data_IF_950698642348
#
_entry.id   IF_950698642348
#
_cell.length_a   1.000
_cell.length_b   1.000
_cell.length_c   1.000
_cell.angle_alpha   90.00
_cell.angle_beta   90.00
_cell.angle_gamma   90.00
#
_symmetry.space_group_name_H-M   'P 1'
#
loop_
_entity.id
_entity.type
_entity.pdbx_description
1 polymer ?
#
# COMPACT_ATOMS: atom_id res chain seq x y z
N UNK A 1 23.79 -44.59 -16.71
CA UNK A 1 24.38 -43.63 -15.55
C UNK A 1 25.75 -43.40 -16.30
N UNK A 2 26.13 -42.15 -16.91
CA UNK A 2 27.04 -41.30 -17.11
C UNK A 2 26.77 -40.24 -16.97
N UNK A 3 27.89 -39.58 -15.58
CA UNK A 3 27.82 -38.14 -15.30
C UNK A 3 27.85 -37.11 -16.07
N UNK A 4 27.38 -36.32 -16.35
CA UNK A 4 27.82 -35.00 -17.45
C UNK A 4 27.57 -34.33 -16.16
N UNK A 5 28.22 -33.92 -14.92
CA UNK A 5 28.73 -33.08 -14.26
C UNK A 5 30.19 -32.35 -14.36
N UNK A 6 30.12 -31.85 -15.47
CA UNK A 6 31.70 -30.97 -16.15
C UNK A 6 31.11 -29.68 -16.70
N UNK A 7 30.43 -28.76 -15.88
CA UNK A 7 30.53 -27.38 -16.65
C UNK A 7 31.49 -26.79 -17.51
N UNK A 8 30.64 -26.72 -18.94
CA UNK A 8 31.97 -26.19 -19.70
C UNK A 8 32.81 -24.83 -19.54
N UNK A 9 33.70 -24.91 -19.70
CA UNK A 9 35.04 -24.04 -19.57
C UNK A 9 34.13 -22.15 -19.81
N UNK A 10 33.59 -21.46 -19.35
CA UNK A 10 33.58 -20.10 -19.44
C UNK A 10 34.42 -19.27 -20.43
N UNK A 11 34.82 -18.90 -21.69
CA UNK A 11 36.03 -18.12 -22.25
C UNK A 11 36.00 -17.02 -21.23
N UNK A 12 37.12 -16.52 -20.67
CA UNK A 12 37.57 -15.35 -20.42
C UNK A 12 37.25 -14.06 -20.90
N UNK A 13 36.89 -14.15 -21.72
CA UNK A 13 36.20 -12.30 -22.54
C UNK A 13 35.00 -12.34 -22.46
N UNK A 14 34.29 -12.97 -21.42
CA UNK A 14 33.32 -12.30 -21.11
C UNK A 14 33.26 -11.27 -19.93
N UNK A 15 33.39 -9.93 -20.51
CA UNK A 15 33.14 -9.07 -19.64
C UNK A 15 31.72 -9.10 -19.58
N UNK A 16 31.74 -8.72 -17.90
CA UNK A 16 29.77 -8.35 -17.56
C UNK A 16 29.04 -8.13 -18.82
N UNK A 17 28.27 -8.73 -19.20
CA UNK A 17 27.13 -8.44 -20.62
C UNK A 17 26.18 -6.93 -20.15
N UNK A 18 26.09 -6.35 -18.98
CA UNK A 18 26.05 -5.29 -18.37
C UNK A 18 27.07 -4.66 -17.34
N UNK A 19 27.80 -3.50 -18.31
CA UNK A 19 28.77 -3.05 -17.60
C UNK A 19 28.25 -2.26 -16.08
N UNK A 20 29.19 -2.30 -15.05
CA UNK A 20 29.81 -1.65 -14.16
C UNK A 20 29.04 -0.24 -14.15
N UNK A 21 28.73 0.21 -13.06
CA UNK A 21 28.26 1.68 -13.03
C UNK A 21 29.86 2.30 -12.82
N UNK A 22 29.82 3.14 -13.65
CA UNK A 22 31.18 3.68 -14.18
C UNK A 22 31.21 4.63 -12.74
N UNK A 23 32.10 5.46 -12.35
CA UNK A 23 32.50 6.28 -11.55
C UNK A 23 31.47 7.79 -11.76
N UNK A 24 31.69 7.83 -13.13
CA UNK A 24 31.66 9.21 -13.71
C UNK A 24 29.80 9.47 -14.00
N UNK A 25 28.96 7.96 -14.10
CA UNK A 25 27.96 7.68 -13.82
C UNK A 25 27.07 8.03 -12.68
N UNK A 26 27.73 7.55 -11.59
CA UNK A 26 27.40 7.91 -9.99
C UNK A 26 27.55 9.48 -9.95
N UNK A 27 28.42 10.29 -10.74
CA UNK A 27 28.50 11.61 -10.00
C UNK A 27 27.27 12.26 -11.40
N UNK A 28 27.23 11.54 -12.30
CA UNK A 28 25.84 12.42 -13.31
C UNK A 28 24.67 12.13 -12.47
N UNK A 29 24.65 10.74 -11.80
CA UNK A 29 23.63 10.76 -11.05
C UNK A 29 23.11 11.88 -9.80
N UNK A 30 23.96 12.06 -8.95
CA UNK A 30 23.69 13.40 -8.01
C UNK A 30 23.60 14.19 -8.53
N UNK A 31 24.04 14.83 -9.80
CA UNK A 31 23.67 16.12 -10.64
C UNK A 31 22.24 16.23 -11.56
N UNK A 32 21.30 14.77 -11.44
CA UNK A 32 20.15 14.87 -12.38
C UNK A 32 19.68 15.83 -12.10
N UNK A 33 19.16 16.10 -12.98
CA UNK A 33 17.57 17.06 -13.06
C UNK A 33 16.02 16.42 -12.69
N UNK A 34 15.18 17.16 -12.05
CA UNK A 34 14.13 16.27 -11.87
C UNK A 34 13.33 15.49 -13.30
N UNK A 35 13.16 16.19 -14.38
CA UNK A 35 13.02 15.58 -15.50
C UNK A 35 13.77 14.59 -15.96
N UNK A 36 14.78 14.55 -15.90
CA UNK A 36 15.98 12.93 -15.88
C UNK A 36 15.84 12.35 -14.90
N UNK A 37 15.49 12.29 -13.87
CA UNK A 37 15.25 11.25 -12.86
C UNK A 37 13.55 11.08 -13.00
N UNK A 38 12.77 11.57 -13.57
CA UNK A 38 11.76 11.01 -13.81
C UNK A 38 11.52 10.15 -15.31
N UNK A 39 12.15 10.81 -15.92
CA UNK A 39 12.43 9.36 -17.37
C UNK A 39 13.44 8.23 -16.87
N UNK A 40 13.97 8.50 -15.86
CA UNK A 40 14.99 6.94 -15.36
C UNK A 40 13.60 6.45 -14.68
N UNK A 41 13.19 6.41 -13.57
CA UNK A 41 11.93 5.84 -13.23
C UNK A 41 10.66 5.55 -14.04
N UNK A 42 10.75 6.26 -15.06
CA UNK A 42 9.73 5.67 -16.20
C UNK A 42 10.78 4.53 -17.00
N UNK A 43 12.14 4.49 -16.99
CA UNK A 43 12.43 3.60 -17.93
C UNK A 43 12.30 2.57 -17.07
N UNK A 44 12.71 2.72 -15.53
CA UNK A 44 12.86 1.61 -14.46
C UNK A 44 11.76 0.21 -14.47
N UNK A 45 10.15 1.24 -14.68
CA UNK A 45 8.56 0.47 -14.62
C UNK A 45 9.07 -0.11 -15.99
N UNK A 46 9.02 0.16 -16.93
CA UNK A 46 9.12 -0.26 -18.70
C UNK A 46 10.22 -1.54 -18.38
N UNK A 47 11.30 -1.51 -17.78
CA UNK A 47 12.15 -2.51 -17.60
C UNK A 47 11.72 -3.81 -16.47
N UNK A 48 11.07 -3.36 -15.46
CA UNK A 48 10.38 -4.05 -14.50
C UNK A 48 9.15 -5.07 -14.70
N UNK A 49 8.89 -4.42 -16.08
CA UNK A 49 7.62 -5.11 -17.07
C UNK A 49 8.02 -6.39 -17.49
N UNK A 50 9.21 -5.65 -18.58
CA UNK A 50 9.64 -6.95 -19.50
C UNK A 50 10.46 -7.75 -18.53
N UNK A 51 10.62 -7.81 -17.60
CA UNK A 51 11.39 -9.20 -16.84
C UNK A 51 10.10 -9.48 -16.35
N UNK A 52 8.86 -9.23 -15.84
CA UNK A 52 7.93 -9.66 -15.47
C UNK A 52 7.09 -10.62 -17.12
N UNK A 53 7.35 -10.08 -17.48
CA UNK A 53 6.72 -10.68 -19.06
C UNK A 53 7.81 -11.99 -19.58
N UNK A 54 9.24 -11.74 -19.61
CA UNK A 54 10.14 -12.76 -20.05
C UNK A 54 10.10 -14.27 -19.08
N UNK A 55 9.78 -13.78 -17.41
CA UNK A 55 9.32 -14.57 -16.44
C UNK A 55 8.24 -15.17 -17.00
N UNK A 56 6.92 -14.62 -17.18
CA UNK A 56 6.04 -15.20 -16.92
C UNK A 56 5.91 -15.98 -18.57
N UNK A 57 6.63 -15.77 -20.01
CA UNK A 57 6.69 -16.35 -20.99
C UNK A 57 7.58 -18.02 -20.72
N UNK A 58 8.70 -17.72 -19.99
CA UNK A 58 9.61 -18.80 -19.44
C UNK A 58 8.55 -19.83 -18.51
N UNK A 59 7.23 -19.76 -18.00
CA UNK A 59 6.35 -20.52 -17.15
C UNK A 59 5.92 -20.69 -18.58
N UNK A 60 5.26 -20.30 -19.46
CA UNK A 60 4.18 -20.84 -20.04
C UNK A 60 5.26 -21.97 -21.34
N UNK A 61 6.15 -21.76 -21.50
CA UNK A 61 6.87 -22.04 -22.88
C UNK A 61 7.53 -23.56 -22.04
N UNK A 62 6.77 -24.59 -22.68
CA UNK A 62 7.46 -26.56 -22.78
C UNK A 62 8.61 -26.54 -23.36
N UNK A 63 9.28 -25.85 -24.08
CA UNK A 63 10.65 -26.19 -25.01
C UNK A 63 11.86 -25.46 -24.05
N UNK A 64 12.69 -26.83 -24.10
CA UNK A 64 13.70 -26.77 -22.85
C UNK A 64 14.81 -25.19 -23.52
N UNK A 65 14.96 -25.34 -24.96
CA UNK A 65 16.23 -24.47 -25.67
C UNK A 65 15.58 -23.00 -25.66
N UNK A 66 14.15 -22.40 -25.84
CA UNK A 66 13.78 -21.41 -25.62
C UNK A 66 13.55 -21.14 -24.13
N UNK A 67 13.48 -22.01 -22.99
CA UNK A 67 13.37 -21.49 -21.77
C UNK A 67 15.04 -21.19 -21.26
N UNK A 68 16.01 -21.96 -21.88
CA UNK A 68 17.60 -21.24 -21.60
C UNK A 68 17.36 -19.73 -22.00
N UNK A 69 17.19 -19.13 -23.03
CA UNK A 69 17.32 -17.82 -24.32
C UNK A 69 16.73 -16.74 -23.01
N UNK A 70 14.98 -17.44 -22.46
CA UNK A 70 14.28 -16.27 -21.72
C UNK A 70 15.17 -16.43 -20.17
N UNK A 71 15.62 -17.33 -20.12
CA UNK A 71 15.91 -17.11 -18.28
C UNK A 71 17.27 -16.49 -18.80
N UNK A 72 18.06 -16.69 -19.48
CA UNK A 72 19.31 -15.38 -19.79
C UNK A 72 19.10 -14.30 -19.64
N UNK A 73 17.71 -13.79 -20.84
CA UNK A 73 16.63 -12.18 -20.89
C UNK A 73 16.48 -12.14 -19.46
N UNK A 74 15.92 -12.65 -18.50
CA UNK A 74 15.46 -12.35 -17.28
C UNK A 74 16.46 -11.87 -16.43
N UNK A 75 17.15 -12.99 -16.62
CA UNK A 75 18.44 -12.26 -15.27
C UNK A 75 19.22 -11.57 -15.89
N UNK A 76 19.63 -10.74 -16.89
CA UNK A 76 19.70 -9.41 -17.79
C UNK A 76 19.00 -8.38 -17.17
N UNK A 77 17.82 -8.72 -17.80
CA UNK A 77 16.49 -7.51 -17.33
C UNK A 77 16.96 -7.00 -16.00
N UNK A 78 16.96 -8.16 -14.49
CA UNK A 78 17.23 -8.06 -13.38
C UNK A 78 18.61 -7.09 -13.28
N UNK A 79 19.28 -7.57 -13.92
CA UNK A 79 20.37 -6.80 -13.87
C UNK A 79 20.33 -5.56 -13.84
N UNK A 80 20.03 -4.97 -15.17
CA UNK A 80 19.54 -3.85 -15.31
C UNK A 80 18.78 -2.86 -14.73
N UNK A 81 17.95 -3.19 -13.61
CA UNK A 81 16.76 -2.77 -12.99
C UNK A 81 17.86 -2.48 -11.57
N UNK A 82 18.14 -3.24 -11.12
CA UNK A 82 19.53 -3.51 -9.97
C UNK A 82 20.00 -1.91 -10.36
N UNK A 83 20.90 -1.90 -11.80
CA UNK A 83 21.67 -0.52 -12.12
C UNK A 83 20.94 0.52 -11.97
N UNK A 84 19.94 0.79 -12.44
CA UNK A 84 19.18 1.89 -12.33
C UNK A 84 18.37 2.05 -10.62
N UNK A 85 18.16 1.17 -10.06
CA UNK A 85 17.67 1.86 -8.47
C UNK A 85 19.19 1.91 -7.97
N UNK A 86 19.94 1.61 -8.21
CA UNK A 86 21.35 2.78 -7.80
C UNK A 86 21.71 3.96 -7.81
N UNK A 87 21.46 4.37 -9.44
CA UNK A 87 21.31 4.98 -9.71
C UNK A 87 20.55 6.29 -9.35
N UNK A 88 19.22 5.94 -8.99
CA UNK A 88 17.97 6.57 -8.39
C UNK A 88 18.35 6.76 -6.86
N UNK A 89 18.80 5.64 -5.87
CA UNK A 89 19.23 5.79 -4.44
C UNK A 89 20.69 6.38 -4.65
N UNK A 90 21.21 6.91 -5.27
CA UNK A 90 22.29 8.09 -5.20
C UNK A 90 21.50 9.05 -5.33
N UNK A 91 20.51 9.56 -6.65
CA UNK A 91 20.22 10.30 -6.55
C UNK A 91 18.71 11.03 -5.18
N UNK A 92 17.77 9.77 -4.71
CA UNK A 92 17.53 10.27 -3.47
C UNK A 92 18.31 10.93 -1.84
N UNK A 93 19.62 9.94 -2.15
CA UNK A 93 20.42 10.31 -1.25
C UNK A 93 20.97 11.69 -1.62
N UNK A 94 21.10 12.72 -2.45
CA UNK A 94 21.36 14.00 -2.69
C UNK A 94 20.29 14.81 -2.55
N UNK A 95 19.16 14.42 -2.38
CA UNK A 95 17.74 15.41 -2.46
C UNK A 95 17.37 15.90 -1.00
N UNK A 96 16.95 16.84 -0.54
CA UNK A 96 16.91 17.08 0.43
C UNK A 96 15.98 16.38 1.55
N UNK A 97 14.52 16.14 0.87
CA UNK A 97 14.22 15.19 1.68
C UNK A 97 14.20 13.50 1.34
N UNK A 98 15.22 13.13 0.95
CA UNK A 98 15.72 11.44 0.69
C UNK A 98 16.22 10.93 1.95
N UNK A 99 16.74 11.25 2.97
CA UNK A 99 17.09 11.22 4.46
C UNK A 99 16.19 10.66 4.85
N UNK A 100 15.03 11.08 4.81
CA UNK A 100 13.70 11.05 5.80
C UNK A 100 12.98 10.23 5.27
N UNK A 101 12.99 10.37 3.57
CA UNK A 101 12.03 8.85 3.26
C UNK A 101 12.78 7.75 3.52
N UNK A 102 13.75 7.39 3.37
CA UNK A 102 14.78 6.15 3.50
C UNK A 102 14.41 6.04 5.02
N UNK A 103 14.61 6.53 5.77
CA UNK A 103 14.02 5.90 7.24
C UNK A 103 12.52 5.78 7.60
N UNK A 104 11.81 6.00 7.04
CA UNK A 104 10.65 5.57 6.88
C UNK A 104 10.59 3.52 6.23
N UNK A 105 10.21 3.21 7.28
CA UNK A 105 9.67 1.55 7.03
C UNK A 105 9.10 1.90 6.08
N UNK A 106 9.14 0.76 4.99
CA UNK A 106 8.05 0.50 4.05
C UNK A 106 8.28 1.40 2.77
N UNK A 107 9.41 2.43 2.71
CA UNK A 107 9.28 3.49 1.40
C UNK A 107 10.84 3.21 1.48
N UNK A 108 11.33 2.50 -0.19
CA UNK A 108 12.37 2.32 -0.64
C UNK A 108 12.60 3.58 -1.91
N UNK A 109 13.72 3.63 -1.81
CA UNK A 109 14.47 4.42 -2.74
C UNK A 109 13.77 4.84 -4.15
N UNK A 110 13.35 3.70 -4.76
CA UNK A 110 12.67 3.65 -6.47
C UNK A 110 11.47 4.15 -5.79
N UNK A 111 10.57 4.28 -4.30
CA UNK A 111 9.44 4.86 -4.29
C UNK A 111 9.10 6.29 -4.37
N UNK A 112 11.28 6.58 -3.22
CA UNK A 112 11.23 8.07 -3.04
C UNK A 112 11.54 8.85 -4.17
N UNK A 113 12.41 7.76 -5.25
CA UNK A 113 12.57 8.73 -6.13
C UNK A 113 11.26 9.05 -7.11
N UNK A 114 10.40 8.00 -6.91
CA UNK A 114 9.13 8.27 -7.90
C UNK A 114 8.17 9.66 -7.00
N UNK A 115 8.07 9.92 -6.10
CA UNK A 115 7.72 10.76 -5.44
C UNK A 115 8.65 12.24 -5.17
N UNK A 116 9.35 12.01 -5.30
CA UNK A 116 10.30 13.35 -6.11
C UNK A 116 10.23 13.78 -7.25
N UNK A 117 10.32 13.39 -7.70
CA UNK A 117 10.11 13.46 -9.23
C UNK A 117 8.55 13.90 -9.85
N UNK A 118 7.61 13.30 -8.56
CA UNK A 118 5.69 13.45 -9.34
C UNK A 118 5.50 14.70 -8.79
N UNK A 119 6.13 15.26 -7.75
CA UNK A 119 5.56 16.26 -6.81
C UNK A 119 6.56 17.33 -6.75
N UNK A 120 6.13 18.82 -6.90
CA UNK A 120 6.49 19.84 -7.60
C UNK A 120 6.10 20.90 -5.89
N UNK A 121 6.91 20.68 -5.21
CA UNK A 121 6.53 21.50 -4.13
C UNK A 121 6.16 23.03 -4.04
N UNK A 122 7.10 23.81 -4.78
CA UNK A 122 6.91 25.31 -5.16
C UNK A 122 5.28 25.43 -5.49
N UNK A 123 4.64 24.75 -5.94
CA UNK A 123 3.02 24.80 -6.47
C UNK A 123 1.92 24.16 -5.43
N UNK A 124 2.12 23.71 -4.22
CA UNK A 124 1.78 23.29 -3.25
C UNK A 124 1.54 24.08 -2.12
N UNK A 125 0.41 24.78 -1.75
CA UNK A 125 0.15 25.46 -0.48
C UNK A 125 -0.11 24.77 0.73
N UNK A 126 -0.73 23.71 0.56
CA UNK A 126 -1.14 22.71 1.74
C UNK A 126 -1.12 21.33 1.48
N UNK A 127 -1.02 20.53 2.20
CA UNK A 127 -0.94 19.36 1.72
C UNK A 127 -2.19 18.68 1.58
N UNK A 128 -3.42 19.20 1.52
CA UNK A 128 -4.55 19.04 0.59
C UNK A 128 -4.45 19.09 -1.22
N UNK A 129 -3.41 19.52 -1.47
CA UNK A 129 -2.93 19.52 -3.15
C UNK A 129 -2.35 18.67 -3.42
N UNK A 130 -1.68 17.87 -2.38
CA UNK A 130 -0.93 16.96 -3.02
C UNK A 130 -2.19 15.80 -2.82
N UNK A 131 -2.80 15.90 -1.63
CA UNK A 131 -3.80 14.53 -1.67
C UNK A 131 -4.92 14.80 -3.16
N UNK A 132 -5.22 15.85 -3.74
CA UNK A 132 -6.09 16.11 -4.66
C UNK A 132 -4.97 16.12 -6.22
N UNK A 133 -3.56 16.06 -6.19
CA UNK A 133 -2.90 15.67 -6.75
C UNK A 133 -2.60 14.27 -7.08
N UNK A 134 -2.81 13.82 -6.10
CA UNK A 134 -2.55 11.97 -6.11
C UNK A 134 -3.89 10.92 -6.29
N UNK A 135 -4.84 11.98 -6.17
CA UNK A 135 -6.13 11.45 -6.29
C UNK A 135 -6.65 10.35 -5.34
N UNK A 136 -6.13 10.88 -3.97
CA UNK A 136 -6.63 10.47 -3.11
C UNK A 136 -8.09 11.13 -2.73
N UNK A 137 -9.30 10.23 -2.47
CA UNK A 137 -10.93 10.64 -2.45
C UNK A 137 -10.89 11.85 -1.61
N UNK A 138 -10.27 13.41 -2.07
CA UNK A 138 -11.10 14.95 -1.60
C UNK A 138 -12.45 14.67 -1.84
N UNK A 139 -13.34 15.52 -0.86
CA UNK A 139 -14.38 15.00 -0.61
C UNK A 139 -15.17 16.20 -1.76
N UNK A 140 -15.83 15.61 -2.46
CA UNK A 140 -16.63 15.90 -3.67
C UNK A 140 -16.38 16.17 -5.28
N UNK A 141 -15.10 15.26 -5.39
CA UNK A 141 -14.53 15.21 -6.53
C UNK A 141 -15.06 14.20 -7.62
N UNK A 142 -16.09 14.41 -8.26
CA UNK A 142 -16.72 13.27 -8.85
C UNK A 142 -15.64 13.47 -10.53
N UNK A 143 -15.64 11.84 -11.14
CA UNK A 143 -14.88 12.24 -12.66
C UNK A 143 -15.85 11.69 -13.54
N UNK A 144 -16.12 12.64 -14.02
CA UNK A 144 -17.38 12.53 -15.10
C UNK A 144 -16.68 11.37 -16.21
N UNK A 145 -17.34 10.38 -17.16
CA UNK A 145 -16.57 9.84 -18.37
C UNK A 145 -16.55 10.59 -19.84
N UNK A 146 -15.28 10.82 -20.02
CA UNK A 146 -14.82 12.03 -21.64
C UNK A 146 -14.28 12.89 -21.08
N UNK A 147 -14.33 13.40 -19.17
CA UNK A 147 -13.09 14.42 -19.13
C UNK A 147 -11.50 13.83 -18.92
N UNK A 148 -10.59 14.55 -18.98
CA UNK A 148 -9.21 14.31 -19.20
C UNK A 148 -9.60 14.27 -17.35
N UNK A 149 -8.66 13.68 -17.10
CA UNK A 149 -8.73 12.80 -15.41
C UNK A 149 -8.12 14.52 -14.52
N UNK A 150 -8.58 14.47 -13.57
CA UNK A 150 -8.20 15.74 -12.78
C UNK A 150 -6.64 15.68 -11.71
N UNK A 151 -6.37 14.03 -11.51
CA UNK A 151 -5.27 13.77 -10.93
C UNK A 151 -4.02 13.04 -11.96
N UNK A 152 -2.76 12.93 -10.98
CA UNK A 152 -1.69 11.52 -11.74
C UNK A 152 -1.68 10.70 -11.25
N UNK A 153 -2.15 9.53 -12.14
CA UNK A 153 -2.37 8.60 -12.47
C UNK A 153 -1.00 7.66 -12.24
N UNK A 154 0.66 8.13 -12.56
CA UNK A 154 1.63 7.61 -12.17
C UNK A 154 1.54 7.89 -10.42
N UNK A 155 1.64 8.73 -10.23
CA UNK A 155 1.49 9.20 -8.53
C UNK A 155 0.64 8.19 -7.80
N UNK A 156 -0.73 8.19 -8.46
CA UNK A 156 -2.22 7.63 -7.56
C UNK A 156 -1.46 6.49 -7.46
N UNK A 157 -0.17 5.68 -8.60
CA UNK A 157 0.24 4.25 -8.39
C UNK A 157 0.91 4.23 -7.57
N UNK A 158 1.96 4.71 -7.21
CA UNK A 158 2.61 5.33 -6.19
C UNK A 158 2.33 4.93 -4.93
N UNK A 159 1.70 6.10 -5.09
CA UNK A 159 0.90 6.18 -3.36
C UNK A 159 -0.07 4.41 -3.39
N UNK A 160 -0.38 3.63 -4.55
CA UNK A 160 -1.08 2.68 -3.86
C UNK A 160 0.12 1.43 -3.68
N UNK A 161 1.28 1.56 -3.86
CA UNK A 161 2.14 0.94 -4.31
C UNK A 161 2.85 0.91 -2.51
N UNK A 162 3.35 2.36 -1.82
CA UNK A 162 3.48 2.45 -0.72
C UNK A 162 2.38 2.38 0.52
N UNK A 163 1.24 2.08 -0.11
CA UNK A 163 0.16 1.63 0.83
C UNK A 163 0.33 0.00 1.36
N UNK A 164 0.45 -0.31 0.07
CA UNK A 164 0.75 -1.83 0.54
C UNK A 164 2.06 -2.28 1.20
N UNK A 165 2.65 -1.49 0.36
CA UNK A 165 4.40 -1.56 1.42
C UNK A 165 4.31 -1.58 3.05
N UNK A 166 2.92 -0.66 3.30
CA UNK A 166 2.72 -0.68 4.81
C UNK A 166 1.87 -1.68 5.40
N UNK A 167 1.62 -2.20 4.48
CA UNK A 167 0.32 -3.59 4.87
C UNK A 167 0.88 -4.48 5.41
N UNK A 168 2.60 -4.69 4.22
CA UNK A 168 3.00 -5.72 4.24
C UNK A 168 4.42 -5.67 5.56
N UNK A 169 4.69 -4.20 5.51
CA UNK A 169 5.78 -3.89 7.15
C UNK A 169 4.91 -3.94 8.03
N UNK A 170 3.37 -3.76 8.23
CA UNK A 170 3.10 -3.85 9.41
C UNK A 170 2.81 -4.79 10.84
N UNK A 171 3.91 -6.01 10.47
CA UNK A 171 4.24 -6.50 11.57
C UNK A 171 5.31 -6.28 12.41
N UNK A 172 5.97 -5.04 12.55
CA UNK A 172 6.99 -4.63 12.66
C UNK A 172 6.63 -3.88 13.76
N UNK A 173 7.21 -3.60 15.11
CA UNK A 173 6.54 -3.08 15.84
C UNK A 173 7.16 -1.14 15.36
N UNK A 174 8.55 -1.46 14.50
CA UNK A 174 9.43 -0.33 14.30
C UNK A 174 8.41 0.47 12.90
N UNK A 175 7.28 -0.31 12.66
CA UNK A 175 7.11 0.20 11.54
C UNK A 175 5.35 1.59 11.46
N UNK A 176 5.93 2.42 11.89
CA UNK A 176 5.25 3.65 12.21
C UNK A 176 3.38 3.54 11.14
N UNK A 177 3.83 3.61 10.29
CA UNK A 177 2.54 3.86 9.37
C UNK A 177 2.34 3.03 9.35
N UNK A 178 2.62 1.69 9.65
CA UNK A 178 2.46 -0.12 9.54
C UNK A 178 1.48 -0.04 10.77
N UNK A 179 1.69 0.56 11.73
CA UNK A 179 0.69 0.67 13.03
C UNK A 179 -0.65 1.68 13.04
N UNK A 180 0.06 2.22 12.45
CA UNK A 180 -1.39 3.56 12.36
C UNK A 180 -2.66 2.91 11.24
N UNK A 181 -2.06 2.11 10.61
CA UNK A 181 -3.15 1.50 10.03
C UNK A 181 -3.54 -0.06 10.42
N UNK A 182 -2.81 -0.54 11.04
CA UNK A 182 -3.39 -1.57 12.22
C UNK A 182 -4.53 -0.86 13.15
N UNK A 183 -4.17 -0.29 13.88
CA UNK A 183 -4.88 0.69 14.10
C UNK A 183 -6.52 1.38 13.73
N UNK A 184 -6.00 1.62 12.72
CA UNK A 184 -7.66 2.60 12.19
C UNK A 184 -8.13 1.35 11.40
N UNK A 185 -7.66 -0.15 11.10
CA UNK A 185 -8.51 -0.87 10.80
C UNK A 185 -8.83 -1.60 11.70
N UNK A 186 -8.33 -2.12 12.90
CA UNK A 186 -8.95 -2.05 14.44
C UNK A 186 -10.47 -1.56 14.14
N UNK A 187 -10.54 0.43 14.22
CA UNK A 187 -11.42 1.22 14.66
C UNK A 187 -12.25 1.02 13.52
N UNK A 188 -12.07 1.18 12.00
CA UNK A 188 -13.43 0.94 10.94
C UNK A 188 -14.26 -0.32 11.59
N UNK A 189 -13.40 -1.92 12.27
CA UNK A 189 -14.30 -2.77 12.18
C UNK A 189 -15.00 -2.58 13.42
N UNK A 190 -14.50 -1.96 14.51
CA UNK A 190 -15.49 -1.38 15.15
C UNK A 190 -16.57 -0.72 14.71
N UNK A 191 -16.24 0.47 14.24
CA UNK A 191 -17.67 0.89 13.93
C UNK A 191 -18.54 -0.01 12.82
N UNK A 192 -18.22 -0.75 12.42
CA UNK A 192 -18.68 -1.50 11.37
C UNK A 192 -20.00 -2.58 12.04
N UNK A 193 -19.04 -3.40 12.84
CA UNK A 193 -19.62 -4.04 13.97
C UNK A 193 -20.76 -3.64 14.83
N UNK A 194 -20.31 -1.75 14.98
CA UNK A 194 -21.65 -1.32 16.01
C UNK A 194 -22.66 -0.73 14.90
N UNK A 195 -22.41 -1.10 13.42
CA UNK A 195 -23.57 -0.55 12.82
C UNK A 195 -23.29 1.00 12.34
N UNK A 196 -22.91 1.81 12.41
CA UNK A 196 -22.39 3.20 12.34
C UNK A 196 -22.19 3.25 10.62
N UNK A 197 -21.70 2.22 10.54
CA UNK A 197 -21.46 2.27 8.51
C UNK A 197 -22.18 1.73 7.88
N UNK A 198 -23.71 1.46 8.31
CA UNK A 198 -25.01 1.01 7.72
C UNK A 198 -25.27 1.72 6.62
N UNK A 199 -25.89 2.92 6.93
CA UNK A 199 -26.24 3.81 5.55
C UNK A 199 -24.87 3.92 4.37
N UNK A 200 -23.80 4.02 4.40
CA UNK A 200 -22.84 3.78 3.62
C UNK A 200 -23.08 2.13 3.03
N UNK A 201 -23.46 1.18 3.68
CA UNK A 201 -23.27 0.44 3.03
C UNK A 201 -24.39 -0.03 2.32
N UNK A 202 -25.94 0.66 2.59
CA UNK A 202 -26.67 0.79 1.54
C UNK A 202 -26.69 1.77 0.64
N UNK A 203 -25.79 2.85 0.65
CA UNK A 203 -25.98 3.83 -0.39
C UNK A 203 -24.86 2.44 -1.56
N UNK A 204 -23.67 2.21 -0.73
CA UNK A 204 -23.22 1.42 -1.92
C UNK A 204 -23.94 0.06 -2.56
N UNK A 205 -25.00 -0.72 -2.17
CA UNK A 205 -25.73 -1.19 -2.89
C UNK A 205 -26.50 -0.86 -3.70
N UNK A 206 -27.04 0.53 -3.91
CA UNK A 206 -27.48 1.03 -4.74
C UNK A 206 -26.67 1.23 -6.32
N UNK A 207 -25.25 1.60 -5.77
CA UNK A 207 -24.16 1.70 -7.06
C UNK A 207 -23.52 0.07 -7.34
N UNK A 208 -23.86 -0.81 -6.40
CA UNK A 208 -22.83 -2.16 -6.63
C UNK A 208 -23.55 -2.73 -8.18
N UNK A 209 -22.67 -3.27 -9.05
CA UNK A 209 -23.09 -3.70 -10.28
C UNK A 209 -21.89 -5.40 -10.59
N UNK A 210 -21.11 -5.53 -9.69
CA UNK A 210 -20.33 -6.03 -9.22
C UNK A 210 -21.08 -7.84 -9.22
N UNK A 211 -19.90 -9.11 -10.53
CA UNK A 211 -20.36 -10.00 -10.05
C UNK A 211 -20.01 -10.68 -8.46
N UNK A 212 -19.05 -10.19 -7.33
CA UNK A 212 -18.87 -10.56 -6.36
C UNK A 212 -20.19 -10.78 -5.50
N UNK A 213 -20.75 -11.93 -5.19
CA UNK A 213 -21.58 -12.30 -4.49
C UNK A 213 -21.38 -11.87 -2.99
N UNK A 214 -20.37 -12.42 -2.49
CA UNK A 214 -19.86 -12.03 -0.86
C UNK A 214 -19.64 -10.59 -0.94
N UNK A 215 -19.57 -9.84 -1.63
CA UNK A 215 -19.75 -8.54 -1.65
C UNK A 215 -21.30 -7.77 -1.23
N UNK A 216 -22.34 -8.56 -2.24
CA UNK A 216 -23.23 -8.19 -2.11
C UNK A 216 -23.79 -8.59 -0.46
N UNK A 217 -23.51 -9.73 -0.47
CA UNK A 217 -24.13 -10.39 0.94
C UNK A 217 -23.65 -9.53 2.23
N UNK A 218 -22.77 -8.60 2.33
CA UNK A 218 -22.04 -7.86 3.44
C UNK A 218 -23.55 -6.51 3.32
N UNK A 219 -23.35 -6.28 2.16
CA UNK A 219 -24.36 -4.83 2.04
C UNK A 219 -25.65 -5.46 2.19
N UNK A 220 -26.32 -6.35 1.86
CA UNK A 220 -27.42 -6.83 2.15
C UNK A 220 -27.65 -7.48 3.66
N UNK A 221 -26.47 -7.07 4.53
CA UNK A 221 -26.60 -7.73 5.87
C UNK A 221 -27.00 -9.40 6.41
N UNK A 222 -26.79 -9.93 5.53
CA UNK A 222 -26.85 -11.36 5.23
C UNK A 222 -25.72 -12.16 5.90
N UNK A 223 -24.48 -11.10 6.17
CA UNK A 223 -23.67 -11.69 7.47
C UNK A 223 -23.73 -11.01 8.36
N UNK A 224 -24.35 -11.85 9.61
CA UNK A 224 -23.64 -11.96 10.79
C UNK A 224 -22.02 -11.18 11.48
N UNK A 225 -22.01 -10.12 11.74
CA UNK A 225 -20.96 -9.81 13.05
C UNK A 225 -20.33 -10.26 13.59
N UNK A 226 -20.27 -11.80 13.31
CA UNK A 226 -19.69 -12.74 14.96
C UNK A 226 -18.43 -13.23 14.24
N UNK A 227 -17.09 -13.34 15.50
CA UNK A 227 -15.94 -13.58 14.99
C UNK A 227 -15.41 -15.22 15.16
N UNK A 228 -15.53 -15.43 14.23
CA UNK A 228 -15.59 -17.00 13.77
C UNK A 228 -13.57 -17.24 14.80
N UNK A 229 -13.61 -17.23 15.96
CA UNK A 229 -12.05 -18.29 16.08
C UNK A 229 -12.27 -19.81 16.70
N UNK A 230 -12.57 -20.71 15.73
CA UNK A 230 -12.20 -22.00 16.33
C UNK A 230 -10.94 -22.01 16.01
N UNK A 231 -9.49 -22.02 16.90
CA UNK A 231 -8.77 -22.57 16.77
C UNK A 231 -7.98 -22.59 18.79
N UNK A 232 -8.45 -23.34 19.37
CA UNK A 232 -7.63 -23.27 20.73
C UNK A 232 -7.38 -22.92 21.35
N UNK A 233 -8.58 -21.64 22.33
CA UNK A 233 -9.18 -21.73 23.77
C UNK A 233 -10.29 -22.19 23.81
N UNK A 234 -10.67 -22.86 25.43
CA UNK A 234 -11.46 -23.59 25.28
C UNK A 234 -12.91 -22.49 25.82
N UNK A 235 -13.96 -23.27 25.71
CA UNK A 235 -15.59 -23.10 25.89
C UNK A 235 -15.82 -21.89 26.39
N UNK A 236 -14.83 -21.47 27.23
CA UNK A 236 -15.29 -20.38 28.30
C UNK A 236 -15.98 -18.99 27.62
N UNK A 237 -15.42 -18.32 26.87
CA UNK A 237 -16.23 -17.49 25.63
C UNK A 237 -17.38 -17.76 25.56
N UNK A 238 -17.64 -18.81 25.11
CA UNK A 238 -19.27 -18.75 25.14
C UNK A 238 -20.28 -18.64 25.80
N UNK A 239 -19.61 -18.93 27.64
CA UNK A 239 -20.71 -18.29 28.42
C UNK A 239 -20.99 -17.22 28.60
N UNK A 240 -20.08 -15.99 28.28
CA UNK A 240 -20.52 -14.36 29.24
C UNK A 240 -20.77 -13.81 27.35
N UNK A 241 -21.88 -13.73 27.73
CA UNK A 241 -23.05 -12.98 26.59
C UNK A 241 -22.41 -12.04 25.86
N UNK A 242 -22.63 -11.82 24.78
CA UNK A 242 -22.00 -10.70 23.96
C UNK A 242 -22.23 -9.46 24.20
N UNK A 243 -21.25 -8.93 25.52
CA UNK A 243 -21.19 -7.19 26.05
C UNK A 243 -19.86 -6.43 25.33
N UNK A 244 -20.85 -5.44 24.50
CA UNK A 244 -20.15 -4.15 23.86
C UNK A 244 -18.61 -3.87 24.34
N UNK A 245 -18.47 -3.67 25.86
CA UNK A 245 -17.85 -3.69 26.91
C UNK A 245 -16.38 -4.29 26.70
N UNK A 246 -16.19 -5.61 25.72
CA UNK A 246 -14.94 -6.52 26.08
C UNK A 246 -14.45 -6.56 24.48
N UNK A 247 -15.01 -5.63 23.60
CA UNK A 247 -13.44 -5.38 22.67
C UNK A 247 -12.51 -4.89 22.19
N UNK A 248 -11.88 -4.74 24.16
CA UNK A 248 -10.49 -4.47 23.94
C UNK A 248 -9.43 -5.16 23.75
N UNK A 249 -9.59 -6.42 23.61
CA UNK A 249 -8.62 -7.38 23.77
C UNK A 249 -8.58 -8.21 22.38
N UNK A 250 -9.12 -7.52 21.43
CA UNK A 250 -8.89 -8.39 19.80
C UNK A 250 -7.92 -8.16 18.88
N UNK A 251 -6.60 -9.03 19.17
CA UNK A 251 -5.81 -9.41 18.43
C UNK A 251 -5.78 -9.18 17.13
N UNK A 252 -5.13 -8.84 16.00
CA UNK A 252 -4.65 -9.28 14.22
C UNK A 252 -4.81 -11.14 14.06
N UNK A 253 -4.72 -12.09 14.89
CA UNK A 253 -5.20 -13.17 15.30
C UNK A 253 -6.71 -13.64 15.14
N UNK A 254 -7.59 -12.88 15.49
CA UNK A 254 -8.99 -13.04 15.42
C UNK A 254 -9.52 -12.43 14.08
N UNK A 255 -8.72 -11.51 13.50
CA UNK A 255 -9.37 -11.18 11.99
C UNK A 255 -8.82 -12.31 11.05
N UNK A 256 -8.13 -13.02 10.97
CA UNK A 256 -7.95 -13.94 9.79
C UNK A 256 -8.34 -15.09 9.11
N UNK A 257 -9.57 -14.92 9.81
CA UNK A 257 -10.37 -16.06 9.64
C UNK A 257 -12.09 -16.39 8.98
N UNK A 258 -11.93 -15.12 8.38
CA UNK A 258 -13.33 -15.06 7.39
C UNK A 258 -12.62 -15.75 6.28
N UNK A 259 -12.99 -17.26 6.59
CA UNK A 259 -12.81 -17.85 5.21
C UNK A 259 -14.30 -17.90 5.17
N UNK A 260 -14.76 -18.02 3.73
CA UNK A 260 -15.44 -18.22 2.74
C UNK A 260 -16.79 -18.68 3.82
N UNK A 261 -17.66 -17.88 4.50
CA UNK A 261 -18.62 -18.70 5.06
C UNK A 261 -19.07 -20.02 4.31
N UNK A 262 -19.58 -19.84 3.28
CA UNK A 262 -20.39 -21.14 2.74
C UNK A 262 -19.46 -22.12 3.00
N UNK A 263 -18.35 -22.76 3.72
CA UNK A 263 -18.73 -23.82 3.77
C UNK A 263 -18.35 -24.27 5.37
N UNK A 264 -18.12 -23.59 5.84
CA UNK A 264 -17.77 -23.65 7.39
C UNK A 264 -19.52 -23.68 7.80
N UNK A 265 -20.21 -22.52 7.43
CA UNK A 265 -21.67 -22.95 7.75
C UNK A 265 -22.34 -24.18 7.60
N UNK A 266 -22.07 -24.68 6.48
CA UNK A 266 -22.73 -25.81 6.47
C UNK A 266 -22.69 -26.82 7.43
N UNK A 267 -21.01 -26.65 8.63
CA UNK A 267 -20.85 -27.69 9.00
C UNK A 267 -21.33 -27.23 10.76
N UNK A 268 -21.61 -25.91 10.54
CA UNK A 268 -22.22 -25.40 11.67
C UNK A 268 -23.70 -24.89 12.18
N UNK A 269 -24.59 -25.64 11.08
CA UNK A 269 -26.05 -26.12 11.09
C UNK A 269 -26.10 -26.99 12.14
N UNK A 270 -27.38 -26.68 13.19
CA UNK A 270 -27.40 -27.61 14.54
C UNK A 270 -26.66 -27.51 15.41
N UNK A 271 -25.28 -26.73 15.66
CA UNK A 271 -24.43 -26.48 16.95
C UNK A 271 -24.78 -25.19 17.55
N UNK A 272 -25.04 -24.02 17.00
CA UNK A 272 -25.63 -22.82 17.19
C UNK A 272 -27.05 -22.73 17.84
N UNK A 273 -27.64 -22.51 18.87
CA UNK A 273 -28.80 -21.82 19.11
C UNK A 273 -29.53 -20.60 17.98
N UNK A 274 -30.59 -21.26 17.47
CA UNK A 274 -31.12 -19.59 16.69
C UNK A 274 -31.58 -18.94 18.00
N UNK A 275 -31.14 -17.83 17.77
CA UNK A 275 -31.23 -16.47 16.81
C UNK A 275 -29.71 -15.92 16.95
N UNK A 276 -28.63 -16.11 16.34
CA UNK A 276 -27.17 -15.97 16.15
C UNK A 276 -27.07 -15.25 14.47
N UNK A 277 -28.53 -15.69 14.07
CA UNK A 277 -28.75 -15.25 12.48
C UNK A 277 -29.59 -14.36 12.50
N UNK A 278 -29.45 -12.98 12.60
CA UNK A 278 -30.87 -12.01 12.76
C UNK A 278 -30.23 -11.65 11.03
N UNK A 279 -31.19 -11.49 10.73
CA UNK A 279 -30.95 -10.20 9.29
C UNK A 279 -30.38 -9.10 9.92
N UNK A 280 -29.07 -9.33 9.56
CA UNK A 280 -27.76 -8.30 10.42
C UNK A 280 -28.03 -6.69 9.84
N UNK A 281 -27.49 -6.01 10.27
CA UNK A 281 -27.09 -4.94 10.49
C UNK A 281 -26.06 -4.70 8.61
N UNK A 282 -26.72 -3.90 7.74
CA UNK A 282 -25.77 -3.65 6.65
C UNK A 282 -24.34 -3.57 6.98
N UNK A 283 -23.49 -4.17 6.28
CA UNK A 283 -22.10 -3.51 7.09
C UNK A 283 -21.22 -3.58 5.49
N UNK A 284 -20.24 -2.66 4.93
CA UNK A 284 -19.17 -2.89 4.60
C UNK A 284 -18.59 -4.16 4.65
N UNK A 285 -17.70 -4.35 3.13
CA UNK A 285 -17.02 -5.68 3.01
C UNK A 285 -15.69 -5.28 3.64
N UNK A 286 -14.83 -6.88 3.77
CA UNK A 286 -13.25 -6.68 4.65
C UNK A 286 -12.79 -5.83 3.79
N UNK A 287 -12.50 -5.93 2.36
CA UNK A 287 -11.98 -5.31 1.33
C UNK A 287 -11.79 -4.08 1.44
N UNK A 288 -13.43 -3.07 1.94
CA UNK A 288 -13.54 -1.65 1.62
C UNK A 288 -12.96 -1.28 3.02
N UNK A 289 -13.37 -2.09 4.00
CA UNK A 289 -12.24 -1.64 5.68
C UNK A 289 -11.08 -1.58 5.41
N UNK A 290 -10.74 -2.22 4.60
CA UNK A 290 -8.91 -2.71 3.98
C UNK A 290 -8.68 -1.00 3.17
N UNK A 291 -9.50 -1.05 2.49
CA UNK A 291 -9.27 0.26 1.56
C UNK A 291 -9.23 1.33 2.45
N UNK A 292 -10.22 1.68 3.27
CA UNK A 292 -10.17 2.37 3.74
C UNK A 292 -8.93 2.88 5.10
N UNK A 293 -8.70 2.04 5.45
CA UNK A 293 -7.53 2.26 6.74
C UNK A 293 -6.39 2.23 5.86
N UNK A 294 -6.00 1.25 4.59
CA UNK A 294 -4.61 1.75 4.04
C UNK A 294 -4.92 2.93 3.44
N UNK A 295 -5.82 3.73 2.92
CA UNK A 295 -5.80 5.33 2.37
C UNK A 295 -5.55 5.93 3.60
N UNK A 296 -6.10 6.00 4.40
CA UNK A 296 -6.13 6.67 5.51
C UNK A 296 -4.22 6.67 6.23
N UNK A 297 -4.00 5.56 6.21
CA UNK A 297 -2.32 5.78 5.98
C UNK A 297 -1.37 6.14 5.15
N UNK A 298 -2.15 6.21 4.08
CA UNK A 298 -1.22 7.00 2.93
C UNK A 298 -1.49 8.69 3.18
N UNK A 299 -2.61 8.77 3.58
CA UNK A 299 -2.91 10.09 3.55
C UNK A 299 -2.35 10.85 5.18
N UNK A 300 -2.12 10.25 6.17
CA UNK A 300 -1.17 10.74 7.11
C UNK A 300 0.37 10.73 6.70
N UNK A 301 0.60 9.75 5.95
CA UNK A 301 2.16 9.74 5.20
C UNK A 301 2.62 10.67 4.27
N UNK A 302 1.58 11.34 3.37
CA UNK A 302 1.29 12.41 2.10
C UNK A 302 1.46 13.73 3.02
N UNK A 303 1.07 13.41 3.86
CA UNK A 303 0.50 14.89 5.29
C UNK A 303 2.13 15.56 5.65
N UNK A 304 2.80 14.10 6.52
CA UNK A 304 3.90 14.16 7.03
C UNK A 304 5.08 14.66 5.93
N UNK A 305 4.84 13.99 4.84
CA UNK A 305 5.90 14.34 3.37
C UNK A 305 5.81 15.90 3.04
N UNK A 306 4.80 16.03 2.83
CA UNK A 306 4.62 17.76 2.68
C UNK A 306 5.13 18.40 4.14
N UNK A 307 4.97 18.15 5.46
CA UNK A 307 5.53 19.33 6.42
C UNK A 307 6.76 19.26 6.53
N UNK A 308 7.47 17.90 6.55
CA UNK A 308 8.87 17.83 6.20
C UNK A 308 9.43 18.06 5.12
N UNK A 309 8.89 18.30 4.16
CA UNK A 309 9.31 18.37 2.77
C UNK A 309 9.54 20.42 2.83
N UNK A 310 8.05 20.73 3.64
CA UNK A 310 7.85 21.92 3.29
C UNK A 310 8.89 22.88 4.11
N UNK A 311 9.48 22.41 5.01
CA UNK A 311 10.19 22.63 6.70
C UNK A 311 11.63 22.83 5.83
N UNK A 312 12.49 21.52 5.16
CA UNK A 312 13.75 21.38 4.39
C UNK A 312 14.17 22.64 3.59
N UNK A 313 12.51 22.36 2.61
CA UNK A 313 12.48 23.27 1.40
C UNK A 313 12.60 24.72 1.85
N UNK A 314 11.32 25.24 2.51
CA UNK A 314 11.27 26.74 2.39
C UNK A 314 12.09 27.12 4.11
N UNK A 315 12.48 26.19 4.81
CA UNK A 315 12.95 26.70 6.12
C UNK A 315 11.93 27.57 7.12
N UNK A 316 10.71 27.28 6.82
CA UNK A 316 9.37 27.78 7.69
C UNK A 316 8.26 26.46 7.85
N UNK A 317 7.77 26.63 8.91
CA UNK A 317 6.44 26.05 9.32
C UNK A 317 5.93 26.10 8.17
N UNK A 318 5.39 24.91 7.50
CA UNK A 318 3.72 24.87 6.58
C UNK A 318 2.77 25.84 7.16
N UNK A 319 2.04 26.33 6.62
CA UNK A 319 0.93 26.80 6.61
C UNK A 319 -0.16 25.52 7.28
N UNK A 320 -0.79 26.25 8.42
CA UNK A 320 -2.14 25.22 9.20
C UNK A 320 -2.72 24.68 8.51
N UNK A 321 -3.09 23.28 8.20
CA UNK A 321 -3.94 22.28 7.51
C UNK A 321 -5.58 23.35 7.65
N UNK A 322 -6.42 23.75 6.54
CA UNK A 322 -7.66 24.19 6.67
C UNK A 322 -8.23 23.56 8.02
N UNK A 323 -8.59 22.89 7.95
CA UNK A 323 -9.72 22.16 9.12
C UNK A 323 -9.14 23.09 10.59
N UNK A 324 -7.50 23.43 10.94
CA UNK A 324 -7.05 23.36 12.31
C UNK A 324 -7.31 25.20 11.77
N UNK A 325 -7.32 25.92 11.14
CA UNK A 325 -7.56 27.34 10.52
C UNK A 325 -8.74 27.72 10.93
N UNK A 326 -9.77 26.41 10.70
CA UNK A 326 -11.26 27.04 10.52
C UNK A 326 -12.26 25.98 11.84
N UNK A 327 -11.52 24.53 12.30
CA UNK A 327 -12.39 23.98 13.36
C UNK A 327 -11.72 23.65 14.96
N UNK A 328 -10.06 24.57 14.77
CA UNK A 328 -9.93 24.43 16.17
C UNK A 328 -9.69 23.27 16.98
N UNK A 329 -10.02 22.18 16.18
CA UNK A 329 -9.07 20.88 17.06
C UNK A 329 -9.41 19.91 16.17
N UNK A 330 -7.49 19.41 15.71
CA UNK A 330 -7.10 18.45 15.24
C UNK A 330 -6.29 17.60 15.82
N UNK A 331 -6.59 16.12 16.27
CA UNK A 331 -5.17 15.44 16.59
C UNK A 331 -4.09 15.50 15.35
N UNK A 332 -3.12 16.34 15.29
CA UNK A 332 -1.96 16.26 14.60
C UNK A 332 -0.85 15.14 14.98
N UNK A 333 -0.88 13.83 14.25
CA UNK A 333 -0.10 13.46 13.93
C UNK A 333 1.36 13.54 13.83
N UNK A 334 2.05 13.63 14.80
CA UNK A 334 3.50 14.11 14.54
C UNK A 334 4.28 13.40 12.92
N UNK A 335 5.43 13.75 11.82
CA UNK A 335 6.53 13.12 11.58
C UNK A 335 6.78 12.45 12.71
N UNK A 336 7.01 11.04 12.20
CA UNK A 336 8.16 10.36 13.11
C UNK A 336 9.74 11.26 12.85
N UNK A 337 10.40 10.73 13.96
CA UNK A 337 11.75 11.96 14.48
C UNK A 337 11.51 13.48 14.06
N UNK A 338 10.83 14.22 13.75
CA UNK A 338 10.41 15.50 14.09
C UNK A 338 9.52 15.43 15.42
N UNK A 339 9.98 15.83 16.10
CA UNK A 339 9.29 16.38 17.13
C UNK A 339 8.78 17.66 17.01
N UNK A 340 7.76 17.72 17.16
CA UNK A 340 6.95 19.48 16.67
C UNK A 340 7.66 19.81 18.06
N UNK A 341 8.80 20.85 17.73
CA UNK A 341 9.32 22.19 18.77
C UNK A 341 7.99 22.86 18.64
N UNK A 342 7.67 22.85 19.96
CA UNK A 342 6.34 23.74 20.45
C UNK A 342 4.66 22.91 20.13
N UNK A 343 4.98 22.07 21.01
CA UNK A 343 3.49 22.03 21.98
C UNK A 343 3.01 22.45 23.61
#
# INVERSE_FOLDING_TARGET
>A
MARLSKGLPVPEDMRPIVERLDKDLRVAARAMSREEARMLVDTRLQMQKDRIRARARLRATGDLKAARSLEWLGNQFELLERRVDLLLGLYVEQHEIGPWLSRVRGVGDILAAGLITAIDIEKCETAGDIYAFAGVPCVGQVWEKGRRRPWNAALRRLCYNIGESFVNVSGNPDAYYGQIYRARKEYEWKRNLTGELADRAQERLKVFRGTNESWRKWYEGAYSGIIITATRAGDEFFRAGFDAQHLDGLTEALFLKVRSADKEEKKLEGVLPEPLWRPGVPMLSPDHIHRRAKWFAITIFLSHLFTVWYRVHFQKEPPKPFPERVLGHVHILPPPDFAAEGA
#
